data_IF_053582406739
#
_entry.id   IF_053582406739
#
_cell.length_a   1.000
_cell.length_b   1.000
_cell.length_c   1.000
_cell.angle_alpha   90.00
_cell.angle_beta   90.00
_cell.angle_gamma   90.00
#
_symmetry.space_group_name_H-M   'P 1'
#
loop_
_entity.id
_entity.type
_entity.pdbx_description
1 polymer ?
#
# COMPACT_ATOMS: atom_id res chain seq x y z
N UNK A 1 1.06 -16.06 38.92
CA UNK A 1 0.26 -16.45 38.01
C UNK A 1 -0.80 -15.88 38.64
N UNK A 2 -1.73 -14.07 38.77
CA UNK A 2 -3.02 -13.82 39.63
C UNK A 2 -3.69 -13.44 38.63
N UNK A 3 -5.07 -14.12 38.09
CA UNK A 3 -5.62 -14.18 37.45
C UNK A 3 -6.30 -12.54 37.82
N UNK A 4 -6.39 -11.49 37.25
CA UNK A 4 -7.34 -10.80 36.72
C UNK A 4 -7.78 -10.98 35.84
N UNK A 5 -9.19 -10.97 35.77
CA UNK A 5 -10.59 -11.53 34.99
C UNK A 5 -10.47 -10.24 34.20
N UNK A 6 -10.36 -10.07 32.96
CA UNK A 6 -10.69 -9.69 31.60
C UNK A 6 -12.06 -10.56 31.38
N UNK A 7 -12.90 -9.28 31.03
CA UNK A 7 -14.07 -9.84 30.22
C UNK A 7 -14.08 -10.84 29.12
N UNK A 8 -15.33 -12.10 29.73
CA UNK A 8 -15.47 -13.35 29.24
C UNK A 8 -15.22 -13.67 27.16
N UNK A 9 -15.10 -12.41 26.24
CA UNK A 9 -15.05 -12.72 24.82
C UNK A 9 -13.39 -12.30 24.63
N UNK A 10 -12.25 -12.10 25.29
CA UNK A 10 -10.78 -11.58 25.30
C UNK A 10 -9.97 -12.98 25.48
N UNK A 11 -10.02 -13.72 25.53
CA UNK A 11 -9.73 -15.12 25.83
C UNK A 11 -8.05 -15.06 24.89
N UNK A 12 -7.17 -14.89 25.87
CA UNK A 12 -5.64 -14.55 24.93
C UNK A 12 -5.32 -15.87 24.75
N UNK A 13 -4.30 -16.09 23.35
CA UNK A 13 -3.90 -17.81 23.01
C UNK A 13 -3.52 -18.42 23.92
N UNK A 14 -2.83 -17.72 25.30
CA UNK A 14 -2.59 -18.27 26.34
C UNK A 14 -3.21 -18.68 27.48
N UNK A 15 -4.28 -18.22 27.80
CA UNK A 15 -5.62 -18.38 28.48
C UNK A 15 -5.85 -19.84 28.23
N UNK A 16 -6.50 -19.87 26.81
CA UNK A 16 -6.38 -21.07 26.20
C UNK A 16 -5.82 -22.33 26.14
N UNK A 17 -4.32 -22.10 26.37
CA UNK A 17 -3.19 -23.10 26.07
C UNK A 17 -3.11 -24.12 27.72
N UNK A 18 -3.36 -22.52 28.45
CA UNK A 18 -2.86 -22.89 30.08
C UNK A 18 -4.17 -23.52 30.49
N UNK A 19 -5.50 -23.18 29.52
CA UNK A 19 -6.77 -24.42 30.33
C UNK A 19 -5.90 -25.76 30.91
N UNK A 20 -6.27 -25.91 32.23
CA UNK A 20 -6.23 -26.93 32.57
C UNK A 20 -7.27 -28.41 32.49
N UNK A 21 -8.46 -28.07 31.66
CA UNK A 21 -9.05 -28.97 31.04
C UNK A 21 -8.87 -28.92 29.34
N UNK A 22 -8.86 -28.26 28.53
CA UNK A 22 -9.00 -28.39 27.54
C UNK A 22 -7.49 -28.84 26.84
N UNK A 23 -6.55 -28.41 27.07
CA UNK A 23 -4.90 -28.83 26.09
C UNK A 23 -4.17 -29.64 27.40
N UNK A 24 -3.55 -30.71 26.79
CA UNK A 24 -2.56 -31.44 27.26
C UNK A 24 -1.26 -30.67 27.90
N UNK A 25 -1.01 -29.36 27.62
CA UNK A 25 0.18 -28.65 27.75
C UNK A 25 -0.52 -27.81 29.44
N UNK A 26 -1.99 -27.19 29.39
CA UNK A 26 -2.35 -26.73 30.63
C UNK A 26 -2.55 -27.84 31.94
N UNK A 27 -2.72 -29.29 31.76
CA UNK A 27 -2.71 -30.57 32.86
C UNK A 27 -1.15 -30.66 33.16
N UNK A 28 -0.16 -30.89 32.14
CA UNK A 28 1.19 -30.92 32.52
C UNK A 28 1.44 -30.02 33.36
N UNK A 29 1.36 -28.02 33.08
CA UNK A 29 1.93 -27.51 33.63
C UNK A 29 1.54 -27.49 34.91
N UNK A 30 -0.29 -27.77 35.43
CA UNK A 30 -0.73 -27.62 36.85
C UNK A 30 -0.39 -28.91 37.46
N UNK A 31 0.00 -30.34 37.00
CA UNK A 31 0.28 -31.22 38.05
C UNK A 31 1.85 -30.70 38.19
N UNK A 32 2.93 -30.43 37.08
CA UNK A 32 3.77 -29.58 37.90
C UNK A 32 4.62 -28.82 38.78
N UNK A 33 2.92 -27.37 38.21
CA UNK A 33 2.89 -26.59 39.38
C UNK A 33 2.53 -27.34 41.06
N UNK A 34 1.67 -28.04 40.81
CA UNK A 34 1.23 -28.76 41.84
C UNK A 34 2.55 -29.63 43.06
N UNK A 35 3.16 -30.04 42.11
CA UNK A 35 4.37 -31.02 42.84
C UNK A 35 5.39 -29.81 43.45
N UNK A 36 5.69 -28.23 42.22
CA UNK A 36 6.83 -27.67 43.15
C UNK A 36 5.78 -27.20 43.92
N UNK A 37 4.55 -26.69 44.22
CA UNK A 37 3.90 -26.10 45.75
C UNK A 37 4.39 -26.65 46.76
N UNK A 38 4.37 -27.97 46.95
CA UNK A 38 5.08 -29.00 47.93
C UNK A 38 6.91 -28.54 48.28
N UNK A 39 7.32 -28.61 47.33
CA UNK A 39 8.73 -27.87 47.63
C UNK A 39 9.17 -26.63 48.01
N UNK A 40 8.55 -25.59 47.59
CA UNK A 40 9.03 -24.78 47.69
C UNK A 40 7.37 -23.77 47.98
N UNK A 41 7.65 -22.24 49.14
CA UNK A 41 6.66 -21.79 49.71
C UNK A 41 5.96 -20.72 48.53
N UNK A 42 5.86 -20.76 47.36
CA UNK A 42 5.59 -19.98 46.29
C UNK A 42 6.06 -20.33 45.12
N UNK A 43 5.76 -19.88 44.12
CA UNK A 43 6.30 -19.62 42.22
C UNK A 43 7.46 -19.08 41.91
N UNK A 44 7.18 -17.49 43.08
CA UNK A 44 8.38 -17.21 42.69
C UNK A 44 9.52 -17.05 43.22
N UNK A 45 9.86 -17.86 44.27
CA UNK A 45 10.85 -18.62 44.95
C UNK A 45 11.29 -19.85 44.65
N UNK A 46 10.92 -20.20 43.27
CA UNK A 46 10.82 -21.11 42.28
C UNK A 46 12.27 -20.93 41.81
N UNK A 47 13.20 -21.85 41.34
CA UNK A 47 14.50 -22.03 40.60
C UNK A 47 13.80 -21.50 38.72
N UNK A 48 14.28 -20.96 38.08
CA UNK A 48 13.67 -20.09 36.67
C UNK A 48 14.24 -22.29 35.74
N UNK A 49 14.91 -22.64 36.15
CA UNK A 49 15.05 -23.88 35.52
C UNK A 49 14.23 -25.28 35.93
N UNK A 50 13.33 -24.87 37.28
CA UNK A 50 12.48 -26.05 37.84
C UNK A 50 10.87 -25.67 37.16
N UNK A 51 10.53 -24.63 36.44
CA UNK A 51 9.56 -24.18 36.07
C UNK A 51 9.11 -25.11 34.86
N UNK A 52 7.66 -25.70 34.73
CA UNK A 52 7.39 -26.07 33.80
C UNK A 52 7.55 -25.42 31.87
N UNK A 53 7.91 -25.68 31.27
CA UNK A 53 7.95 -25.68 29.73
C UNK A 53 7.09 -25.76 29.11
N UNK A 54 6.36 -24.84 27.86
CA UNK A 54 5.88 -25.35 26.38
C UNK A 54 6.53 -24.57 25.51
N UNK A 55 6.90 -25.49 24.59
CA UNK A 55 7.14 -25.55 23.55
C UNK A 55 5.92 -24.83 22.52
N UNK A 56 6.14 -23.43 21.99
CA UNK A 56 5.34 -22.81 20.58
C UNK A 56 6.56 -22.94 19.56
N UNK A 57 5.61 -23.90 18.98
CA UNK A 57 6.14 -24.05 17.64
C UNK A 57 5.70 -23.08 15.95
N UNK A 58 4.47 -22.90 16.13
CA UNK A 58 3.96 -21.48 15.44
C UNK A 58 3.85 -20.27 15.63
N UNK A 59 4.97 -19.12 15.25
CA UNK A 59 4.79 -17.98 16.00
C UNK A 59 5.03 -16.80 14.59
N UNK A 60 4.73 -17.43 13.81
CA UNK A 60 4.14 -17.04 12.39
C UNK A 60 5.43 -17.20 11.37
N UNK A 61 4.92 -16.12 10.00
CA UNK A 61 5.97 -16.37 8.95
C UNK A 61 7.31 -15.38 9.28
N UNK A 62 7.96 -15.92 9.83
CA UNK A 62 9.81 -14.46 10.39
C UNK A 62 10.52 -15.18 9.36
N UNK A 63 11.19 -14.08 9.22
CA UNK A 63 12.58 -13.90 8.21
C UNK A 63 13.63 -15.02 8.89
N UNK A 64 14.17 -15.91 7.83
CA UNK A 64 14.84 -17.26 7.92
C UNK A 64 16.67 -16.60 9.00
N UNK A 65 16.69 -15.44 8.36
CA UNK A 65 17.90 -14.19 8.77
C UNK A 65 17.90 -13.93 10.10
N UNK A 66 16.47 -14.08 10.46
CA UNK A 66 16.77 -13.11 12.11
C UNK A 66 16.68 -14.24 13.06
N UNK A 67 18.06 -13.63 13.96
CA UNK A 67 18.76 -14.02 15.23
C UNK A 67 17.31 -13.83 16.34
N UNK A 68 16.42 -12.96 15.26
CA UNK A 68 15.33 -12.15 16.48
C UNK A 68 14.09 -12.62 17.22
N UNK A 69 14.07 -14.12 16.64
CA UNK A 69 12.41 -14.97 17.59
C UNK A 69 12.46 -14.93 18.97
N UNK A 70 13.79 -14.87 19.13
CA UNK A 70 14.17 -14.65 20.63
C UNK A 70 13.97 -13.46 21.68
N UNK A 71 14.08 -12.27 20.45
CA UNK A 71 14.11 -10.90 20.81
C UNK A 71 12.78 -10.44 20.89
N UNK A 72 11.83 -10.59 19.52
CA UNK A 72 10.70 -10.27 19.26
C UNK A 72 10.00 -10.81 20.45
N UNK A 73 10.12 -12.46 20.96
CA UNK A 73 9.36 -12.94 21.93
C UNK A 73 9.17 -12.42 23.43
N UNK A 74 10.74 -12.44 23.95
CA UNK A 74 11.21 -11.67 24.80
C UNK A 74 10.82 -10.41 25.22
N UNK A 75 10.62 -9.19 23.82
CA UNK A 75 9.75 -8.08 24.01
C UNK A 75 8.07 -8.39 23.99
N UNK A 76 7.50 -8.99 23.88
CA UNK A 76 6.58 -9.50 23.40
C UNK A 76 5.55 -10.12 24.97
N UNK A 77 6.08 -11.03 25.15
CA UNK A 77 5.67 -11.56 26.55
C UNK A 77 6.40 -10.58 27.92
N UNK A 78 7.16 -9.43 27.38
CA UNK A 78 7.56 -8.55 28.55
C UNK A 78 6.11 -7.16 28.32
N UNK A 79 5.95 -6.84 27.29
CA UNK A 79 4.84 -6.40 27.23
C UNK A 79 3.48 -6.77 28.08
N UNK A 80 3.17 -7.66 27.96
CA UNK A 80 2.00 -8.63 28.28
C UNK A 80 1.50 -8.88 29.97
N UNK A 81 3.42 -8.92 30.66
CA UNK A 81 3.60 -8.76 32.23
C UNK A 81 4.04 -7.21 32.79
N UNK A 82 4.50 -6.85 31.61
CA UNK A 82 4.69 -5.25 32.41
C UNK A 82 4.38 -3.91 31.28
N UNK A 83 3.09 -3.68 30.97
CA UNK A 83 2.90 -2.58 29.82
C UNK A 83 3.62 -1.38 30.35
N UNK A 84 4.09 -0.79 31.34
CA UNK A 84 4.87 0.03 31.64
C UNK A 84 6.05 -0.01 30.96
N UNK A 85 6.69 -0.67 31.07
CA UNK A 85 7.91 -1.36 30.18
C UNK A 85 8.69 -0.74 28.95
N UNK A 86 9.65 0.83 29.17
CA UNK A 86 9.79 1.32 28.09
C UNK A 86 10.36 0.65 27.09
N UNK A 87 10.17 1.30 25.59
CA UNK A 87 11.04 0.99 24.49
C UNK A 87 12.34 0.53 24.35
N UNK A 88 12.32 -0.40 23.79
CA UNK A 88 13.77 -0.95 24.38
C UNK A 88 14.88 -0.65 22.83
N UNK A 89 14.44 -0.49 21.95
CA UNK A 89 15.37 -0.46 21.12
C UNK A 89 15.27 1.24 20.51
N UNK A 90 16.35 1.32 19.98
CA UNK A 90 17.09 2.42 19.16
C UNK A 90 15.67 2.53 17.78
N UNK A 91 15.60 4.20 17.89
CA UNK A 91 14.51 4.48 16.48
C UNK A 91 14.54 4.08 14.90
N UNK A 92 15.92 3.55 14.75
CA UNK A 92 16.85 2.61 13.53
C UNK A 92 16.58 1.19 13.34
N UNK A 93 16.16 0.76 14.67
CA UNK A 93 15.64 -0.83 14.49
C UNK A 93 13.76 -0.67 14.59
N UNK A 94 13.47 -0.16 15.41
CA UNK A 94 11.70 0.06 15.69
C UNK A 94 11.47 -0.43 14.85
N UNK A 95 11.39 -0.07 13.29
CA UNK A 95 10.14 -0.85 11.88
C UNK A 95 10.02 -2.34 11.86
N UNK A 96 10.91 -2.74 11.68
CA UNK A 96 11.07 -4.00 12.08
C UNK A 96 10.51 -4.83 12.91
N UNK A 97 10.91 -4.61 14.08
CA UNK A 97 10.55 -4.75 15.30
C UNK A 97 9.10 -5.24 15.67
N UNK A 98 8.47 -3.85 15.32
CA UNK A 98 7.05 -3.52 15.69
C UNK A 98 6.26 -4.34 14.23
N UNK A 99 6.84 -4.60 12.60
CA UNK A 99 6.31 -5.45 12.02
C UNK A 99 6.01 -6.90 12.56
N UNK A 100 7.59 -7.35 13.15
CA UNK A 100 7.87 -8.60 13.93
C UNK A 100 6.71 -8.85 14.89
N UNK A 101 6.51 -7.28 15.92
CA UNK A 101 5.35 -7.86 16.52
C UNK A 101 4.31 -7.69 16.31
N UNK A 102 4.18 -7.42 14.86
CA UNK A 102 2.53 -7.37 14.36
C UNK A 102 2.20 -9.01 14.15
N UNK A 103 2.91 -9.83 13.72
CA UNK A 103 3.14 -11.34 12.91
C UNK A 103 2.66 -11.90 14.14
N UNK A 104 3.77 -11.80 15.45
CA UNK A 104 3.66 -12.74 16.23
C UNK A 104 2.42 -12.09 17.36
N UNK A 105 1.92 -10.83 17.37
CA UNK A 105 0.82 -10.44 18.10
C UNK A 105 -0.60 -11.10 17.42
N UNK A 106 -0.97 -10.96 16.25
CA UNK A 106 -1.82 -11.93 15.60
C UNK A 106 -1.90 -13.22 15.61
N UNK A 107 -0.78 -13.90 15.68
CA UNK A 107 -0.65 -15.33 16.04
C UNK A 107 -0.97 -15.74 17.33
N UNK A 108 -0.63 -15.04 18.08
CA UNK A 108 -1.16 -15.50 19.82
C UNK A 108 -1.65 -14.52 20.08
N UNK A 109 -3.31 -13.70 19.27
CA UNK A 109 -3.84 -13.89 19.80
C UNK A 109 -3.92 -12.49 21.01
N UNK A 110 -2.89 -11.54 20.48
CA UNK A 110 -2.69 -10.38 21.45
C UNK A 110 -1.93 -8.79 21.15
N UNK A 111 -3.09 -8.81 19.87
CA UNK A 111 -2.79 -7.95 18.93
C UNK A 111 -3.45 -6.50 19.72
N UNK A 112 -4.64 -6.40 20.66
CA UNK A 112 -5.40 -5.46 21.51
C UNK A 112 -4.16 -4.66 22.66
N UNK A 113 -3.67 -5.90 23.49
CA UNK A 113 -2.44 -5.23 24.52
C UNK A 113 -0.87 -4.52 23.96
N UNK A 114 -1.07 -5.11 23.02
CA UNK A 114 0.65 -4.68 22.06
C UNK A 114 0.44 -3.15 21.62
N UNK A 115 -0.85 -2.83 20.67
CA UNK A 115 -1.42 -2.15 19.86
C UNK A 115 -1.70 -0.88 21.33
N UNK A 116 -2.09 -0.99 22.38
CA UNK A 116 -2.18 -0.08 23.60
C UNK A 116 -1.07 0.38 23.67
N UNK A 117 -0.03 -0.80 24.44
CA UNK A 117 1.56 -0.33 24.54
C UNK A 117 2.33 0.43 23.39
N UNK A 118 1.86 0.28 22.29
CA UNK A 118 2.72 1.20 21.00
C UNK A 118 2.47 2.72 20.85
N UNK A 119 0.88 2.37 21.14
CA UNK A 119 0.17 3.96 21.76
C UNK A 119 0.59 4.86 22.39
N UNK A 120 0.74 4.00 23.76
CA UNK A 120 1.49 4.59 24.86
C UNK A 120 2.61 5.57 24.55
N UNK A 121 3.11 4.70 24.37
CA UNK A 121 4.79 4.87 24.02
C UNK A 121 5.12 5.92 22.58
N UNK A 122 3.93 6.03 22.10
CA UNK A 122 3.63 7.03 20.92
C UNK A 122 4.89 6.51 19.76
N UNK A 123 4.95 5.39 19.43
CA UNK A 123 5.41 4.47 18.20
C UNK A 123 4.93 5.34 16.86
N UNK A 124 3.76 4.98 16.45
CA UNK A 124 2.83 5.66 15.58
C UNK A 124 3.36 6.94 15.19
N UNK A 125 3.19 7.93 16.15
CA UNK A 125 3.75 9.45 15.72
C UNK A 125 5.06 9.42 15.68
N UNK A 126 5.75 9.09 16.33
CA UNK A 126 7.56 9.22 16.30
C UNK A 126 8.33 8.22 15.45
N UNK A 127 7.60 7.19 14.85
CA UNK A 127 8.34 6.15 13.86
C UNK A 127 7.56 7.29 12.19
N UNK A 128 6.68 7.89 12.47
CA UNK A 128 5.75 8.14 11.32
C UNK A 128 7.11 8.89 10.16
N UNK A 129 7.59 9.66 11.27
CA UNK A 129 8.58 10.76 10.43
C UNK A 129 10.35 10.30 10.07
N UNK A 130 10.65 8.87 10.46
CA UNK A 130 11.35 8.27 10.25
C UNK A 130 11.80 7.63 9.28
N UNK A 131 11.86 8.09 8.34
CA UNK A 131 12.30 7.75 6.91
C UNK A 131 13.82 7.66 6.38
N UNK A 132 13.89 7.15 6.14
CA UNK A 132 15.38 6.52 5.81
C UNK A 132 15.90 6.30 4.64
N UNK A 133 17.09 7.37 4.15
CA UNK A 133 17.40 7.34 3.08
C UNK A 133 18.17 5.53 2.84
N UNK A 134 18.15 5.12 1.94
CA UNK A 134 18.33 3.41 1.60
C UNK A 134 18.01 3.57 0.15
N UNK A 135 18.52 2.37 -0.24
CA UNK A 135 18.54 1.30 -1.50
C UNK A 135 16.72 1.36 -1.69
N UNK A 136 16.19 1.48 -3.44
CA UNK A 136 15.11 1.26 -3.63
C UNK A 136 13.89 -0.17 -3.19
N UNK A 137 15.29 -1.07 -2.72
CA UNK A 137 14.58 -1.97 -2.31
C UNK A 137 14.58 -2.04 -0.78
N UNK A 138 15.27 -1.51 0.09
CA UNK A 138 15.36 -0.93 1.70
C UNK A 138 14.00 0.00 1.93
N UNK A 139 13.65 0.79 0.74
CA UNK A 139 12.38 2.11 0.85
C UNK A 139 11.30 0.56 1.08
N UNK A 140 10.84 0.12 -0.01
CA UNK A 140 9.98 -0.91 -0.12
C UNK A 140 9.91 -1.59 0.83
N UNK A 141 11.05 -2.29 1.22
CA UNK A 141 10.80 -2.83 2.69
C UNK A 141 10.33 -2.32 3.83
N UNK A 142 11.08 -1.15 4.25
CA UNK A 142 10.28 -0.08 5.20
C UNK A 142 8.87 -0.14 4.75
N UNK A 143 8.45 0.12 3.60
CA UNK A 143 6.63 0.68 3.83
C UNK A 143 5.83 -0.53 3.80
N UNK A 144 6.79 -1.54 3.27
CA UNK A 144 5.96 -2.94 3.27
C UNK A 144 5.89 -3.21 4.83
N UNK A 145 7.01 -3.57 5.94
CA UNK A 145 6.72 -3.58 7.25
C UNK A 145 6.25 -2.61 8.16
N UNK A 146 5.80 -1.49 7.55
CA UNK A 146 4.80 -0.40 8.18
C UNK A 146 3.69 -0.98 7.72
N UNK A 147 3.16 -0.92 6.41
CA UNK A 147 1.95 -1.35 6.36
C UNK A 147 1.27 -2.38 6.57
N UNK A 148 1.79 -3.43 7.01
CA UNK A 148 1.70 -4.68 7.63
C UNK A 148 1.17 -4.15 9.46
N UNK A 149 2.60 -3.53 9.75
CA UNK A 149 1.93 -3.39 11.38
C UNK A 149 1.27 -2.14 11.65
N UNK A 150 0.38 -1.28 10.11
CA UNK A 150 -0.40 -0.14 10.46
C UNK A 150 -1.40 -0.81 10.51
N UNK A 151 -1.64 -1.82 9.44
CA UNK A 151 -2.97 -2.39 9.00
C UNK A 151 -3.45 -3.80 10.50
N UNK A 152 -2.70 -4.30 11.19
CA UNK A 152 -2.64 -4.82 12.32
C UNK A 152 -2.89 -4.02 13.48
N UNK A 153 -1.99 -3.05 13.83
CA UNK A 153 -2.06 -2.01 15.11
C UNK A 153 -3.38 -0.74 14.47
N UNK A 154 -4.00 -0.90 14.07
CA UNK A 154 -4.83 0.42 13.85
C UNK A 154 -4.43 1.82 13.44
N UNK A 155 -2.74 1.78 12.80
CA UNK A 155 -2.30 3.14 12.20
C UNK A 155 -2.34 4.14 11.15
N UNK A 156 -3.44 4.45 11.20
CA UNK A 156 -3.60 4.74 9.39
C UNK A 156 -3.20 5.61 8.87
N UNK A 157 -2.42 6.75 9.07
CA UNK A 157 -1.36 7.38 9.11
C UNK A 157 -0.23 6.48 8.03
N UNK A 158 0.53 5.36 8.37
CA UNK A 158 1.33 4.36 8.11
C UNK A 158 0.38 4.04 7.03
N UNK A 159 -0.79 3.01 6.78
CA UNK A 159 -1.69 2.14 6.16
C UNK A 159 -1.26 3.53 4.47
N UNK A 160 -1.90 4.66 5.05
CA UNK A 160 -1.92 5.61 4.00
C UNK A 160 -0.94 6.10 3.64
N UNK A 161 0.36 6.37 3.94
CA UNK A 161 1.49 6.54 3.37
C UNK A 161 1.94 5.63 2.69
N UNK A 162 2.05 4.22 2.89
CA UNK A 162 2.92 3.40 2.75
C UNK A 162 2.53 2.61 1.37
N UNK A 163 1.01 2.36 1.33
CA UNK A 163 -0.01 2.05 0.76
C UNK A 163 0.08 3.00 -0.86
N UNK A 164 0.17 4.31 -0.42
CA UNK A 164 0.54 5.14 -1.84
C UNK A 164 2.07 4.74 -2.24
N UNK A 165 2.86 4.78 -1.38
CA UNK A 165 4.36 4.56 -2.16
C UNK A 165 4.25 3.66 -2.91
N UNK A 166 3.57 2.26 -2.32
CA UNK A 166 3.59 1.01 -2.86
C UNK A 166 3.23 1.20 -3.93
N UNK A 167 1.96 2.09 -4.53
CA UNK A 167 1.05 2.08 -5.30
C UNK A 167 2.01 3.14 -6.84
N UNK A 168 2.48 4.16 -6.30
CA UNK A 168 3.38 4.68 -7.05
C UNK A 168 4.52 4.45 -7.69
N UNK A 169 5.50 3.45 -6.94
CA UNK A 169 6.97 3.40 -7.02
C UNK A 169 6.79 1.71 -7.57
N UNK A 170 5.73 1.36 -7.50
CA UNK A 170 5.14 -0.05 -7.74
C UNK A 170 6.43 -1.03 -7.57
N UNK A 171 5.99 -2.40 -7.40
CA UNK A 171 7.24 -3.54 -7.17
C UNK A 171 8.24 -3.47 -7.44
N UNK A 172 9.11 -2.97 -6.65
CA UNK A 172 11.27 -2.99 -6.85
C UNK A 172 11.37 -4.48 -7.06
N UNK A 173 10.88 -5.81 -6.05
CA UNK A 173 10.81 -6.99 -6.10
C UNK A 173 10.67 -7.59 -7.44
N UNK A 174 11.39 -8.08 -8.54
CA UNK A 174 10.35 -8.99 -9.81
C UNK A 174 9.86 -10.06 -9.25
N UNK A 175 8.44 -10.81 -9.42
CA UNK A 175 7.55 -11.39 -9.39
C UNK A 175 9.16 -12.82 -9.83
N UNK A 176 9.56 -13.38 -9.18
CA UNK A 176 10.26 -14.92 -9.29
C UNK A 176 9.56 -15.87 -10.18
N UNK A 177 8.64 -15.31 -11.17
CA UNK A 177 8.57 -16.19 -12.49
C UNK A 177 9.09 -16.40 -13.43
N UNK A 178 10.25 -16.90 -13.22
CA UNK A 178 10.86 -17.71 -13.75
C UNK A 178 10.25 -18.99 -14.29
N UNK A 179 9.27 -19.18 -15.02
CA UNK A 179 8.67 -20.53 -15.16
C UNK A 179 9.38 -21.69 -15.78
N UNK A 180 10.79 -20.80 -16.28
CA UNK A 180 11.64 -21.40 -17.19
C UNK A 180 12.87 -22.42 -16.10
N UNK A 181 12.56 -22.55 -14.88
CA UNK A 181 13.52 -22.90 -14.25
C UNK A 181 12.80 -23.50 -13.38
N UNK A 182 12.30 -25.04 -13.13
CA UNK A 182 11.85 -25.62 -12.09
C UNK A 182 12.35 -25.77 -11.01
N UNK A 183 12.47 -24.64 -10.63
CA UNK A 183 12.96 -24.58 -9.03
C UNK A 183 12.44 -23.64 -8.64
N UNK A 184 10.70 -24.23 -8.56
CA UNK A 184 9.67 -23.86 -7.87
C UNK A 184 10.00 -23.87 -6.14
N UNK A 185 11.42 -22.99 -5.43
CA UNK A 185 11.86 -23.18 -4.67
C UNK A 185 10.43 -22.05 -3.66
N UNK A 186 9.46 -22.32 -3.38
CA UNK A 186 8.47 -21.47 -2.81
C UNK A 186 8.91 -20.66 -2.07
N UNK A 187 8.49 -19.38 -2.24
CA UNK A 187 9.13 -17.92 -1.29
C UNK A 187 8.91 -18.58 0.40
N UNK A 188 8.99 -19.91 0.80
CA UNK A 188 8.79 -20.18 2.38
C UNK A 188 9.29 -19.42 3.37
N UNK A 189 10.23 -18.86 2.58
CA UNK A 189 11.79 -18.13 3.23
C UNK A 189 11.21 -16.19 3.62
N UNK A 190 10.05 -15.57 2.80
CA UNK A 190 9.79 -14.44 3.13
C UNK A 190 8.66 -13.86 4.24
N UNK A 191 8.87 -13.39 5.07
CA UNK A 191 8.28 -12.59 6.06
C UNK A 191 6.73 -12.15 5.58
N UNK A 192 5.76 -12.14 6.64
CA UNK A 192 4.53 -11.84 5.67
C UNK A 192 3.96 -10.88 5.35
N UNK A 193 4.93 -9.48 5.86
CA UNK A 193 5.41 -8.29 4.97
C UNK A 193 5.69 -8.34 3.33
N UNK A 194 5.77 -9.09 2.68
CA UNK A 194 6.08 -9.54 1.49
C UNK A 194 5.00 -9.92 1.06
N UNK A 195 4.16 -10.84 1.86
CA UNK A 195 2.66 -11.09 1.12
C UNK A 195 1.10 -10.59 2.05
N UNK A 196 1.11 -9.09 2.22
CA UNK A 196 0.41 -9.25 3.46
C UNK A 196 -1.56 -9.54 3.00
N UNK A 197 -1.97 -9.41 4.36
CA UNK A 197 -3.22 -10.61 4.15
C UNK A 197 -3.99 -9.73 3.53
N UNK A 198 -5.32 -10.08 3.89
CA UNK A 198 -6.44 -9.42 3.26
C UNK A 198 -6.86 -9.20 1.95
N UNK A 199 -6.03 -9.75 0.90
CA UNK A 199 -6.30 -9.16 -0.14
C UNK A 199 -5.61 -7.36 -0.65
N UNK A 200 -4.78 -7.58 0.32
CA UNK A 200 -4.22 -6.00 0.40
C UNK A 200 -2.94 -6.14 -0.85
N UNK A 201 -2.23 -6.88 -1.27
CA UNK A 201 -1.17 -7.12 -2.65
C UNK A 201 -2.28 -6.74 -3.90
N UNK A 202 -3.15 -7.47 -3.86
CA UNK A 202 -4.37 -7.28 -4.63
C UNK A 202 -4.83 -5.90 -5.44
N UNK A 203 -5.28 -5.68 -4.40
CA UNK A 203 -6.00 -4.08 -4.05
C UNK A 203 -4.59 -3.36 -4.55
N UNK A 204 -3.87 -3.03 -3.82
CA UNK A 204 -2.58 -1.92 -4.15
C UNK A 204 -1.97 -2.31 -5.56
N UNK A 205 -1.94 -3.80 -6.42
CA UNK A 205 -1.78 -4.00 -7.29
C UNK A 205 -3.08 -3.31 -8.42
N UNK A 206 -4.24 -3.76 -8.30
CA UNK A 206 -5.54 -3.07 -8.94
C UNK A 206 -5.06 -1.42 -9.32
N UNK A 207 -5.28 -0.90 -7.86
CA UNK A 207 -5.09 0.08 -7.92
C UNK A 207 -4.29 1.34 -8.35
N UNK A 208 -2.70 0.62 -8.75
CA UNK A 208 -1.91 0.84 -9.81
C UNK A 208 -2.11 1.17 -11.19
N UNK A 209 -2.70 -0.26 -11.53
CA UNK A 209 -3.04 -0.67 -13.21
C UNK A 209 -4.28 1.00 -13.34
N UNK A 210 -5.10 0.91 -12.13
CA UNK A 210 -6.22 1.95 -12.83
C UNK A 210 -5.64 3.22 -12.91
N UNK A 211 -4.61 3.37 -12.04
CA UNK A 211 -4.14 4.94 -12.01
C UNK A 211 -3.20 5.17 -13.66
N UNK A 212 -2.50 3.81 -13.53
CA UNK A 212 -2.03 3.71 -15.35
C UNK A 212 -2.65 3.89 -16.32
N UNK A 213 -3.83 3.02 -16.19
CA UNK A 213 -4.88 3.40 -17.00
C UNK A 213 -5.48 4.96 -17.05
N UNK A 214 -5.46 5.11 -15.74
CA UNK A 214 -6.26 6.69 -15.98
C UNK A 214 -4.83 7.78 -17.07
N UNK A 215 -3.94 7.44 -16.46
CA UNK A 215 -2.73 8.34 -17.58
C UNK A 215 -2.95 8.34 -18.81
N UNK A 216 -3.12 7.10 -19.14
CA UNK A 216 -3.06 6.27 -20.52
C UNK A 216 -4.30 6.97 -20.95
N UNK A 217 -5.56 7.25 -20.54
CA UNK A 217 -6.90 7.43 -20.86
C UNK A 217 -6.87 8.84 -21.46
N UNK A 218 -5.77 9.67 -20.54
CA UNK A 218 -5.58 10.94 -20.66
C UNK A 218 -5.06 11.26 -22.26
N UNK A 219 -3.51 10.64 -22.12
CA UNK A 219 -3.15 10.27 -23.57
C UNK A 219 -4.31 10.05 -24.84
N UNK A 220 -4.65 9.16 -24.47
CA UNK A 220 -5.94 8.58 -25.89
C UNK A 220 -6.96 9.58 -26.05
N UNK A 221 -7.28 10.60 -24.89
CA UNK A 221 -8.38 11.60 -25.04
C UNK A 221 -7.44 12.83 -26.07
N UNK A 222 -6.65 12.88 -25.99
CA UNK A 222 -5.69 14.38 -26.59
C UNK A 222 -5.85 13.58 -28.35
N UNK A 223 -4.98 12.08 -28.29
CA UNK A 223 -5.24 11.91 -29.68
C UNK A 223 -6.61 11.81 -30.54
N UNK A 224 -7.72 11.78 -29.91
CA UNK A 224 -8.98 11.20 -30.09
C UNK A 224 -9.25 12.83 -30.78
N UNK A 225 -9.05 13.73 -29.77
CA UNK A 225 -9.54 15.33 -30.06
C UNK A 225 -9.20 15.73 -30.99
N UNK A 226 -8.01 15.20 -31.55
CA UNK A 226 -7.05 16.22 -32.64
C UNK A 226 -6.85 15.23 -34.11
N UNK A 227 -7.19 14.24 -33.90
CA UNK A 227 -7.74 13.08 -34.91
C UNK A 227 -9.44 13.53 -35.43
N UNK A 228 -9.87 13.63 -34.22
CA UNK A 228 -11.34 13.99 -35.22
C UNK A 228 -12.39 15.16 -35.13
N UNK A 229 -11.59 16.11 -34.20
CA UNK A 229 -12.06 16.98 -34.41
C UNK A 229 -10.69 18.71 -34.39
N UNK A 230 -11.11 19.74 -34.72
CA UNK A 230 -10.71 20.86 -34.92
C UNK A 230 -10.32 21.81 -33.42
N UNK A 231 -9.24 22.08 -33.60
CA UNK A 231 -8.74 21.97 -31.61
C UNK A 231 -8.50 24.10 -31.86
N UNK A 232 -8.05 24.07 -33.02
CA UNK A 232 -7.62 25.61 -33.23
C UNK A 232 -9.29 26.27 -33.48
N UNK A 233 -9.39 27.22 -32.93
CA UNK A 233 -10.58 27.94 -32.83
C UNK A 233 -10.51 29.56 -33.48
N UNK A 234 -9.10 29.73 -33.20
CA UNK A 234 -8.69 31.35 -34.49
C UNK A 234 -9.79 31.37 -35.64
N UNK A 235 -9.93 30.69 -36.20
CA UNK A 235 -10.65 30.73 -37.54
C UNK A 235 -9.71 31.15 -38.61
N UNK A 236 -8.65 31.27 -38.76
CA UNK A 236 -7.69 31.27 -39.79
C UNK A 236 -7.13 30.19 -40.71
N UNK A 237 -7.03 30.75 -42.06
CA UNK A 237 -6.78 29.50 -43.19
C UNK A 237 -5.68 28.63 -42.24
N UNK A 238 -4.80 29.04 -41.75
CA UNK A 238 -3.92 28.07 -41.04
C UNK A 238 -4.40 27.20 -39.94
N UNK A 239 -5.40 27.57 -40.10
CA UNK A 239 -6.36 26.53 -38.53
C UNK A 239 -6.14 24.91 -38.74
N UNK A 240 -6.36 24.20 -39.97
CA UNK A 240 -6.27 23.04 -39.90
C UNK A 240 -4.85 22.58 -40.06
N UNK A 241 -3.89 23.56 -40.39
CA UNK A 241 -2.64 23.18 -40.32
C UNK A 241 -1.83 22.78 -38.85
N UNK A 242 -2.56 23.99 -38.31
CA UNK A 242 -2.15 24.08 -36.50
C UNK A 242 -2.41 22.81 -35.77
N UNK A 243 -3.46 22.28 -36.33
CA UNK A 243 -4.03 21.09 -35.78
C UNK A 243 -3.47 20.22 -36.39
N UNK A 244 -2.92 19.60 -37.49
CA UNK A 244 -2.24 18.74 -37.89
C UNK A 244 -1.02 18.81 -37.86
N UNK A 245 0.03 19.92 -36.97
CA UNK A 245 1.13 20.25 -36.38
C UNK A 245 0.92 19.71 -35.05
N UNK A 246 0.02 20.15 -34.57
CA UNK A 246 0.35 19.99 -32.82
C UNK A 246 0.11 18.31 -32.67
N UNK A 247 -0.96 17.74 -33.53
CA UNK A 247 -0.77 16.07 -33.30
C UNK A 247 0.47 15.69 -34.21
N UNK A 248 0.98 16.54 -34.56
CA UNK A 248 2.75 15.65 -35.06
C UNK A 248 3.67 15.53 -34.12
N UNK A 249 3.62 16.71 -33.15
CA UNK A 249 4.19 17.39 -32.31
C UNK A 249 3.78 16.57 -31.10
N UNK A 250 2.84 16.14 -30.74
CA UNK A 250 2.13 15.22 -29.43
C UNK A 250 2.77 14.33 -29.66
N UNK A 251 2.24 13.16 -31.00
CA UNK A 251 2.85 12.18 -31.25
C UNK A 251 4.57 11.62 -31.31
N UNK A 252 5.31 12.86 -31.45
CA UNK A 252 6.90 12.76 -31.40
C UNK A 252 6.98 12.90 -29.66
N UNK A 253 6.54 13.60 -29.24
CA UNK A 253 6.79 14.42 -27.52
C UNK A 253 6.77 12.20 -26.93
N UNK A 254 5.00 12.37 -27.46
CA UNK A 254 4.79 10.83 -26.30
C UNK A 254 5.88 9.52 -26.73
N UNK A 255 6.12 9.62 -27.98
CA UNK A 255 6.59 8.26 -28.50
C UNK A 255 8.10 8.84 -27.83
N UNK A 256 8.81 9.87 -27.91
CA UNK A 256 10.16 10.20 -27.16
C UNK A 256 10.08 10.11 -25.68
N UNK A 257 9.39 10.15 -25.05
CA UNK A 257 8.87 10.13 -23.67
C UNK A 257 8.68 8.44 -23.38
N UNK A 258 8.64 7.71 -24.19
CA UNK A 258 8.25 6.04 -23.83
C UNK A 258 6.68 6.08 -23.52
N UNK A 259 5.91 6.88 -24.00
CA UNK A 259 4.43 6.55 -22.83
C UNK A 259 3.20 6.28 -23.54
N UNK A 260 3.51 6.40 -25.18
CA UNK A 260 3.08 5.36 -26.41
C UNK A 260 3.77 4.88 -26.87
N UNK A 261 3.59 3.16 -27.76
CA UNK A 261 4.55 2.85 -28.16
C UNK A 261 3.04 2.84 -30.11
N UNK A 262 3.86 2.91 -31.34
CA UNK A 262 3.15 3.12 -32.27
C UNK A 262 3.56 1.48 -32.86
N UNK A 263 2.71 0.71 -32.90
CA UNK A 263 2.57 -0.45 -34.00
C UNK A 263 1.84 -0.75 -35.24
N UNK A 264 2.52 -1.36 -35.91
CA UNK A 264 1.59 -1.32 -37.38
C UNK A 264 0.55 -2.81 -37.11
N UNK A 265 -0.76 -2.11 -37.46
CA UNK A 265 -2.27 -3.09 -37.40
C UNK A 265 -1.83 -3.73 -38.14
N UNK A 266 -0.94 -4.55 -39.68
CA UNK A 266 -0.95 -5.13 -40.52
C UNK A 266 -0.18 -6.17 -39.68
N UNK A 267 0.03 -5.80 -39.16
CA UNK A 267 1.29 -7.27 -37.99
C UNK A 267 1.32 -7.35 -36.64
N UNK A 268 0.61 -6.75 -35.97
CA UNK A 268 0.97 -6.56 -35.00
C UNK A 268 1.92 -7.89 -34.15
N UNK A 269 2.96 -7.40 -33.15
CA UNK A 269 3.47 -8.04 -32.29
C UNK A 269 2.73 -8.89 -31.16
N UNK A 270 2.42 -9.85 -31.14
CA UNK A 270 1.59 -10.92 -30.27
C UNK A 270 1.84 -10.93 -28.57
N UNK A 271 3.20 -9.70 -28.70
CA UNK A 271 3.86 -9.40 -27.60
C UNK A 271 2.80 -8.94 -26.37
N UNK A 272 2.42 -9.46 -25.40
CA UNK A 272 1.53 -8.77 -24.60
C UNK A 272 2.42 -7.65 -23.73
N UNK A 273 2.16 -6.16 -23.75
CA UNK A 273 2.98 -5.36 -23.18
C UNK A 273 3.15 -5.20 -21.98
N UNK A 274 4.19 -5.73 -21.21
CA UNK A 274 4.34 -6.05 -19.91
C UNK A 274 3.51 -4.08 -18.93
N UNK A 275 3.12 -4.32 -18.00
CA UNK A 275 2.58 -3.36 -17.28
C UNK A 275 3.76 -2.57 -16.55
N UNK A 276 3.79 -1.39 -16.65
CA UNK A 276 4.68 -0.50 -16.55
C UNK A 276 5.68 -0.40 -14.62
N UNK A 277 6.50 -1.27 -14.62
CA UNK A 277 7.37 -1.21 -13.32
C UNK A 277 7.95 0.03 -12.64
N UNK A 278 7.85 0.73 -13.00
CA UNK A 278 8.73 2.16 -12.75
C UNK A 278 7.93 3.28 -11.89
N UNK A 279 8.25 4.05 -11.23
CA UNK A 279 7.75 5.34 -10.54
C UNK A 279 6.66 6.14 -11.21
N UNK A 280 5.14 6.20 -10.91
CA UNK A 280 4.63 6.81 -11.35
C UNK A 280 4.96 8.41 -11.52
N UNK A 281 5.58 9.13 -10.55
CA UNK A 281 5.98 9.77 -10.32
C UNK A 281 6.89 10.72 -11.84
N UNK A 282 7.49 9.47 -11.87
CA UNK A 282 8.74 9.79 -13.05
C UNK A 282 8.05 9.93 -14.51
N UNK A 283 6.58 8.65 -14.54
CA UNK A 283 5.99 9.70 -15.45
C UNK A 283 5.46 11.02 -16.03
N UNK A 284 4.52 11.27 -14.48
CA UNK A 284 4.19 12.23 -14.74
C UNK A 284 4.83 13.89 -14.88
N UNK A 285 6.25 13.35 -13.92
CA UNK A 285 7.33 14.14 -14.55
C UNK A 285 7.41 14.24 -16.00
N UNK A 286 7.94 13.21 -16.76
CA UNK A 286 8.05 13.01 -18.45
C UNK A 286 7.06 13.79 -18.97
N UNK A 287 5.73 13.91 -18.79
CA UNK A 287 4.26 14.32 -19.27
C UNK A 287 4.25 16.10 -19.07
N UNK A 288 5.30 16.58 -17.93
CA UNK A 288 5.03 17.90 -17.43
C UNK A 288 6.02 18.69 -17.97
N UNK A 289 6.98 18.06 -19.04
CA UNK A 289 8.31 18.14 -20.09
C UNK A 289 7.59 18.43 -21.07
N UNK A 290 5.73 18.59 -21.11
CA UNK A 290 4.89 19.15 -22.64
C UNK A 290 5.90 19.80 -23.54
N UNK A 291 6.45 20.36 -24.52
CA UNK A 291 6.40 21.92 -24.86
C UNK A 291 5.27 22.62 -25.41
N UNK A 292 5.95 23.50 -25.60
CA UNK A 292 4.74 25.02 -25.90
C UNK A 292 5.09 25.07 -27.34
N UNK A 293 5.14 24.25 -28.30
CA UNK A 293 5.81 24.62 -29.42
C UNK A 293 4.30 25.10 -30.53
N UNK A 294 4.75 26.34 -31.44
CA UNK A 294 3.50 27.22 -31.89
C UNK A 294 4.11 27.21 -33.24
N UNK A 295 3.17 26.94 -34.00
CA UNK A 295 3.53 27.13 -35.60
C UNK A 295 3.58 28.16 -36.22
N UNK A 296 3.20 29.66 -35.43
CA UNK A 296 3.38 30.99 -36.53
C UNK A 296 2.90 31.39 -34.69
N UNK A 297 2.68 32.90 -34.29
CA UNK A 297 2.87 33.67 -33.61
C UNK A 297 1.32 33.71 -33.43
N UNK A 298 0.33 33.41 -34.30
CA UNK A 298 -0.37 33.95 -34.34
C UNK A 298 -1.56 32.52 -33.40
N UNK A 299 -0.37 31.29 -33.15
CA UNK A 299 -1.33 30.07 -32.41
C UNK A 299 -0.90 29.86 -30.88
N UNK A 300 -0.38 31.18 -30.14
CA UNK A 300 0.26 30.93 -28.87
C UNK A 300 -0.35 30.14 -27.83
N UNK A 301 -1.88 29.69 -27.95
CA UNK A 301 -2.31 28.65 -27.42
C UNK A 301 -3.50 27.75 -27.51
N UNK A 302 -2.68 27.25 -28.96
CA UNK A 302 -3.68 26.02 -29.70
C UNK A 302 -2.21 24.62 -29.15
N UNK A 303 -1.89 25.06 -28.19
CA UNK A 303 -0.51 23.31 -27.71
C UNK A 303 -0.97 22.98 -26.77
N UNK A 304 -0.46 21.54 -27.10
CA UNK A 304 -0.87 20.33 -26.02
C UNK A 304 -0.61 20.84 -24.44
N UNK A 305 0.37 21.29 -24.13
CA UNK A 305 0.60 22.00 -22.58
C UNK A 305 -0.18 23.00 -22.28
N UNK A 306 -1.06 23.87 -22.67
CA UNK A 306 -2.07 24.46 -21.95
C UNK A 306 -3.26 23.33 -21.16
N UNK A 307 -3.24 22.27 -22.19
CA UNK A 307 -4.81 21.51 -21.87
C UNK A 307 -4.35 20.72 -21.04
N UNK A 308 -2.72 20.05 -20.84
CA UNK A 308 -2.64 18.70 -20.71
C UNK A 308 -2.02 19.47 -19.00
N UNK A 309 -1.81 20.33 -18.74
CA UNK A 309 -0.76 20.87 -17.39
C UNK A 309 -1.88 21.04 -16.06
N UNK A 310 -3.40 21.08 -16.62
CA UNK A 310 -4.37 21.73 -15.91
C UNK A 310 -5.03 20.33 -15.61
N UNK A 311 -4.47 18.58 -16.67
CA UNK A 311 -5.09 17.78 -15.88
C UNK A 311 -4.32 17.20 -15.27
N UNK A 312 -2.45 16.68 -15.30
CA UNK A 312 -1.91 16.50 -13.99
C UNK A 312 -2.00 17.08 -13.64
N UNK A 313 -2.49 18.58 -12.82
CA UNK A 313 -2.56 18.64 -11.70
C UNK A 313 -3.73 19.05 -10.92
N UNK A 314 -4.64 18.00 -11.55
CA UNK A 314 -5.87 17.29 -10.53
C UNK A 314 -5.38 15.43 -10.79
N UNK A 315 -4.35 15.19 -11.23
CA UNK A 315 -4.33 13.77 -10.84
C UNK A 315 -3.52 13.56 -9.41
N UNK A 316 -4.26 13.98 -8.51
CA UNK A 316 -3.89 13.78 -7.14
C UNK A 316 -3.59 12.74 -6.16
N UNK A 317 -2.42 11.96 -6.95
CA UNK A 317 -1.71 10.66 -6.27
C UNK A 317 -1.67 10.46 -4.73
N UNK A 318 -2.43 11.58 -3.96
CA UNK A 318 -1.72 11.33 -2.73
C UNK A 318 -3.21 10.38 -2.16
N UNK A 319 -4.43 10.39 -2.95
CA UNK A 319 -5.78 10.22 -3.00
C UNK A 319 -5.74 9.06 -2.96
N UNK A 320 -5.28 8.06 -3.84
CA UNK A 320 -4.77 6.79 -4.07
C UNK A 320 -4.78 5.65 -3.23
N UNK A 321 -4.57 6.45 -2.19
CA UNK A 321 -4.12 5.22 -0.70
C UNK A 321 -5.32 4.37 -0.19
N UNK A 322 -4.82 3.50 0.80
CA UNK A 322 -5.55 3.05 1.01
C UNK A 322 -6.32 3.71 2.30
N UNK A 323 -7.38 3.93 2.76
CA UNK A 323 -7.85 4.77 4.02
C UNK A 323 -8.79 3.61 4.99
N UNK A 324 -7.40 3.60 6.06
CA UNK A 324 -8.00 2.28 7.10
C UNK A 324 -9.37 2.23 7.87
N UNK A 325 -10.08 3.59 7.68
CA UNK A 325 -11.21 3.59 8.65
C UNK A 325 -12.18 3.24 7.73
N UNK A 326 -11.98 3.62 6.29
CA UNK A 326 -13.22 3.12 5.23
C UNK A 326 -12.56 1.44 4.97
N UNK A 327 -11.72 1.10 5.01
CA UNK A 327 -11.43 -0.48 4.86
C UNK A 327 -11.75 -0.91 6.27
N UNK A 328 -12.24 -0.95 6.71
CA UNK A 328 -12.47 -1.67 8.64
C UNK A 328 -14.19 -1.04 8.50
N UNK A 329 -14.92 -0.18 7.92
CA UNK A 329 -16.08 0.06 7.61
C UNK A 329 -17.08 -1.06 6.63
N UNK A 330 -16.10 -1.04 5.55
CA UNK A 330 -16.50 -1.88 4.38
C UNK A 330 -15.51 -2.02 3.35
N UNK A 331 -14.92 -3.07 3.51
CA UNK A 331 -14.05 -3.56 2.51
C UNK A 331 -14.44 -3.46 1.23
N UNK A 332 -15.40 -4.28 0.94
CA UNK A 332 -16.08 -4.48 -0.24
C UNK A 332 -16.75 -3.70 -1.11
N UNK A 333 -17.18 -2.15 -0.37
CA UNK A 333 -17.18 -1.26 -1.29
C UNK A 333 -15.92 0.01 -1.27
N UNK A 334 -15.18 -0.04 -0.50
CA UNK A 334 -13.94 0.76 -0.72
C UNK A 334 -12.76 -0.05 -1.73
N UNK A 335 -12.98 -0.94 -1.63
CA UNK A 335 -11.84 -1.86 -2.65
C UNK A 335 -11.99 -1.24 -4.48
N UNK A 336 -10.81 -1.36 -4.75
CA UNK A 336 -11.03 -1.42 -6.29
C UNK A 336 -11.14 -2.85 -6.99
N UNK A 337 -10.29 -3.74 -6.50
CA UNK A 337 -10.52 -5.11 -7.17
C UNK A 337 -11.69 -5.40 -6.96
N UNK A 338 -12.43 -5.49 -5.75
CA UNK A 338 -13.83 -6.24 -5.49
C UNK A 338 -14.72 -5.68 -5.73
N UNK A 339 -14.97 -4.15 -5.74
CA UNK A 339 -15.62 -3.21 -6.44
C UNK A 339 -15.24 -1.93 -7.07
N UNK A 340 -14.79 -2.08 -8.46
CA UNK A 340 -14.60 -0.95 -9.18
C UNK A 340 -15.68 -0.15 -9.57
N UNK A 341 -15.63 1.68 -9.82
CA UNK A 341 -16.26 2.03 -9.43
C UNK A 341 -16.82 2.57 -11.48
N UNK A 342 -18.15 1.81 -11.23
CA UNK A 342 -18.85 1.72 -12.65
C UNK A 342 -19.18 3.06 -13.45
N UNK A 343 -19.10 3.28 -15.01
CA UNK A 343 -20.01 4.18 -15.19
C UNK A 343 -18.68 5.38 -15.74
N UNK A 344 -19.05 6.68 -16.45
CA UNK A 344 -18.85 8.08 -16.53
C UNK A 344 -18.24 8.73 -15.70
N UNK A 345 -16.90 9.14 -15.67
CA UNK A 345 -16.47 10.26 -14.97
C UNK A 345 -16.29 11.66 -16.11
N UNK A 346 -16.43 13.00 -15.57
CA UNK A 346 -16.47 13.98 -16.67
C UNK A 346 -15.73 14.86 -15.67
N UNK A 347 -14.64 15.52 -16.35
CA UNK A 347 -13.72 16.18 -15.73
C UNK A 347 -14.39 17.91 -15.02
N UNK A 348 -14.56 17.85 -14.05
CA UNK A 348 -15.19 19.08 -13.43
C UNK A 348 -14.20 19.64 -12.38
N UNK A 349 -14.60 21.38 -12.47
CA UNK A 349 -14.51 21.69 -10.99
C UNK A 349 -14.13 21.41 -10.03
N UNK A 350 -13.33 21.33 -8.96
CA UNK A 350 -13.16 20.45 -7.67
C UNK A 350 -14.19 20.67 -6.75
N UNK A 351 -14.73 20.09 -6.55
CA UNK A 351 -15.85 20.24 -5.23
C UNK A 351 -14.24 20.43 -4.14
N UNK A 352 -14.90 21.24 -2.73
CA UNK A 352 -14.19 21.01 -1.31
C UNK A 352 -14.75 19.74 -0.96
N UNK A 353 -14.34 18.69 -0.85
CA UNK A 353 -14.02 17.08 -0.79
C UNK A 353 -13.12 17.75 0.60
N UNK A 354 -13.37 16.59 1.83
CA UNK A 354 -12.80 16.77 2.80
C UNK A 354 -12.65 15.46 3.66
N UNK A 355 -11.56 15.42 3.98
CA UNK A 355 -11.30 13.43 4.40
C UNK A 355 -12.13 12.26 3.43
N UNK A 356 -12.13 11.47 4.14
CA UNK A 356 -12.89 10.27 3.30
C UNK A 356 -13.85 10.39 1.94
N UNK A 357 -14.51 11.99 1.65
CA UNK A 357 -15.10 12.22 0.35
C UNK A 357 -13.55 12.10 -0.32
N UNK A 358 -12.62 12.40 -0.25
CA UNK A 358 -11.67 12.61 -0.96
C UNK A 358 -11.08 11.24 -1.68
N UNK A 359 -11.16 9.80 -1.16
CA UNK A 359 -10.43 9.09 -1.51
C UNK A 359 -11.84 8.15 -2.82
N UNK A 360 -13.15 8.80 -2.00
CA UNK A 360 -14.46 8.10 -2.98
C UNK A 360 -14.90 9.28 -4.15
N UNK A 361 -14.06 9.87 -4.25
CA UNK A 361 -13.92 10.78 -5.48
C UNK A 361 -12.54 10.39 -6.32
N UNK A 362 -11.68 9.71 -6.00
CA UNK A 362 -10.56 9.64 -6.39
C UNK A 362 -10.85 8.04 -6.90
N UNK A 363 -11.39 7.37 -6.61
CA UNK A 363 -12.18 5.80 -6.71
C UNK A 363 -12.94 6.13 -7.71
N UNK A 364 -13.97 7.01 -8.17
CA UNK A 364 -14.81 7.19 -8.84
C UNK A 364 -14.42 8.10 -10.24
N UNK A 365 -12.67 8.10 -9.98
CA UNK A 365 -12.29 8.99 -11.19
C UNK A 365 -11.54 7.90 -11.95
N UNK A 366 -10.48 7.41 -10.56
CA UNK A 366 -9.11 6.58 -11.43
C UNK A 366 -10.37 4.98 -11.84
N UNK A 367 -11.35 4.70 -12.02
CA UNK A 367 -11.76 3.46 -11.49
C UNK A 367 -12.83 3.37 -12.45
N UNK A 368 -13.24 4.88 -13.19
CA UNK A 368 -14.65 4.80 -14.26
C UNK A 368 -14.14 4.10 -15.75
N UNK A 369 -15.16 3.49 -15.94
CA UNK A 369 -14.71 2.81 -17.37
C UNK A 369 -14.70 4.24 -19.13
N UNK A 370 -15.46 5.21 -18.25
CA UNK A 370 -15.18 6.37 -19.38
C UNK A 370 -14.59 7.61 -18.82
N UNK A 371 -13.76 7.89 -19.43
CA UNK A 371 -13.14 9.12 -18.25
C UNK A 371 -13.26 10.29 -19.64
N UNK A 372 -14.19 11.32 -19.81
CA UNK A 372 -14.19 12.51 -20.20
C UNK A 372 -13.13 13.99 -19.52
N UNK A 373 -12.44 13.88 -19.86
CA UNK A 373 -11.01 14.84 -20.00
C UNK A 373 -11.81 16.16 -20.62
N UNK A 374 -12.82 16.74 -21.28
CA UNK A 374 -13.06 17.76 -21.36
C UNK A 374 -13.75 18.62 -20.38
N UNK A 375 -13.06 19.77 -20.26
CA UNK A 375 -12.79 20.82 -19.32
C UNK A 375 -14.41 21.30 -19.45
N UNK A 376 -15.97 21.14 -18.44
CA UNK A 376 -17.11 21.93 -18.55
C UNK A 376 -16.82 23.36 -18.46
N UNK A 377 -16.01 23.96 -19.98
CA UNK A 377 -16.38 25.27 -19.70
C UNK A 377 -17.20 25.76 -20.64
N UNK A 378 -18.48 26.04 -19.31
CA UNK A 378 -19.28 27.77 -19.64
C UNK A 378 -19.10 28.23 -20.93
N UNK A 379 -20.35 28.36 -21.46
CA UNK A 379 -21.01 28.68 -22.57
C UNK A 379 -20.41 30.28 -22.24
N UNK A 380 -19.33 30.61 -22.51
CA UNK A 380 -19.12 32.14 -22.92
C UNK A 380 -18.46 31.73 -23.93
N UNK A 381 -19.94 32.32 -25.38
CA UNK A 381 -19.82 33.11 -26.64
C UNK A 381 -19.12 34.38 -25.82
#
# INVERSE_FOLDING_TARGET
>A
MTRKTASSTDATYFDVLLDPIKFSEGIAIEAKLHELSKQYTGHASTPASKLPTVVVSDIGQLPKACVSSSTVLRLFLKILHDPDTPWPVPRSQSVNLVALLAIVADRLAAIRPIREYLRVQKIDTTLLRDRRAGTAHQIELDNRQRLLAGLTFDFPAWVRQCSTALIIDGPKRRPTTNLESGEDEEAEDDALWWRVPNGVEEELACRREYVLDTISSVQKHFLNLYIKKSQCRLGYGSSPQCDSFQLGEMLRFLTRKGTIMMESALSPSFEEAESYTGSINDVIARLRECPSYQIDENHSHCGLRTRLLPILDRLDLGQVAMCLACWDEDRVKESWFESPGQGSWEFRKRDRATGCQEHRHAKAMFTADKRDWTPAYTGIA
#
